data_IF_867799527202
#
_entry.id   IF_867799527202
#
_cell.length_a   1.000
_cell.length_b   1.000
_cell.length_c   1.000
_cell.angle_alpha   90.00
_cell.angle_beta   90.00
_cell.angle_gamma   90.00
#
_symmetry.space_group_name_H-M   'P 1'
#
loop_
_entity.id
_entity.type
_entity.pdbx_description
1 polymer ?
#
# COMPACT_ATOMS: atom_id res chain seq x y z
N UNK A 1 -17.88 11.74 -14.95
CA UNK A 1 -17.36 13.01 -15.06
C UNK A 1 -17.38 13.48 -13.76
N UNK A 2 -18.30 13.03 -12.56
CA UNK A 2 -17.94 13.87 -11.47
C UNK A 2 -17.56 12.69 -10.27
N UNK A 3 -17.60 11.59 -10.52
CA UNK A 3 -17.22 10.51 -9.20
C UNK A 3 -15.57 9.76 -9.61
N UNK A 4 -15.36 10.42 -10.86
CA UNK A 4 -13.77 9.77 -10.85
C UNK A 4 -13.26 10.96 -10.21
N UNK A 5 -13.38 12.46 -9.80
CA UNK A 5 -12.86 13.57 -9.68
C UNK A 5 -12.79 13.65 -7.78
N UNK A 6 -14.74 12.36 -7.45
CA UNK A 6 -14.47 12.33 -5.71
C UNK A 6 -13.26 11.57 -6.09
N UNK A 7 -13.27 10.49 -6.65
CA UNK A 7 -12.15 9.07 -6.31
C UNK A 7 -10.51 9.61 -6.47
N UNK A 8 -10.72 10.80 -7.31
CA UNK A 8 -9.07 11.21 -7.31
C UNK A 8 -8.58 12.31 -6.10
N UNK A 9 -9.82 13.08 -5.58
CA UNK A 9 -9.42 13.54 -4.56
C UNK A 9 -9.74 12.77 -3.09
N UNK A 10 -10.32 11.24 -2.98
CA UNK A 10 -10.34 10.17 -2.27
C UNK A 10 -8.80 10.08 -2.17
N UNK A 11 -8.55 9.73 -3.40
CA UNK A 11 -6.95 9.02 -3.22
C UNK A 11 -5.53 10.15 -2.85
N UNK A 12 -5.72 11.00 -3.11
CA UNK A 12 -4.86 12.41 -2.67
C UNK A 12 -5.12 12.94 -1.55
N UNK A 13 -6.18 12.47 -0.91
CA UNK A 13 -6.50 12.94 0.63
C UNK A 13 -5.49 11.26 1.42
N UNK A 14 -5.63 10.27 0.85
CA UNK A 14 -5.16 9.00 1.26
C UNK A 14 -3.18 9.01 1.20
N UNK A 15 -3.26 9.60 -0.31
CA UNK A 15 -1.07 9.74 -0.31
C UNK A 15 -0.90 10.61 0.72
N UNK A 16 -1.64 11.82 0.83
CA UNK A 16 -1.26 12.58 1.75
C UNK A 16 -1.12 12.22 3.23
N UNK A 17 -1.39 10.76 4.13
CA UNK A 17 -1.50 10.81 5.13
C UNK A 17 0.29 10.06 5.71
N UNK A 18 0.13 10.58 7.42
CA UNK A 18 1.48 9.78 7.66
C UNK A 18 1.29 8.12 7.66
N UNK A 19 2.66 8.00 6.62
CA UNK A 19 2.68 5.95 6.90
C UNK A 19 3.17 5.91 8.00
N UNK A 20 1.90 4.94 8.36
CA UNK A 20 2.65 4.09 9.68
C UNK A 20 3.62 3.34 10.01
N UNK A 21 4.02 3.52 10.84
CA UNK A 21 5.78 3.20 11.28
C UNK A 21 5.94 1.15 11.30
N UNK A 22 5.14 1.16 11.88
CA UNK A 22 5.00 -0.51 11.50
C UNK A 22 4.80 -1.20 10.34
N UNK A 23 3.91 -0.70 9.82
CA UNK A 23 3.77 -1.03 8.45
C UNK A 23 4.92 -0.85 7.28
N UNK A 24 5.64 0.00 7.61
CA UNK A 24 7.01 0.37 7.19
C UNK A 24 8.07 -0.82 7.57
N UNK A 25 8.04 -0.96 8.78
CA UNK A 25 9.11 -2.25 9.50
C UNK A 25 8.82 -3.84 8.77
N UNK A 26 7.54 -3.36 8.49
CA UNK A 26 6.89 -5.08 7.53
C UNK A 26 7.18 -5.12 6.52
N UNK A 27 7.04 -3.97 5.42
CA UNK A 27 7.77 -3.69 4.13
C UNK A 27 9.12 -4.00 3.85
N UNK A 28 10.03 -3.33 4.52
CA UNK A 28 11.45 -2.98 5.20
C UNK A 28 11.76 -4.85 5.34
N UNK A 29 10.78 -5.89 5.85
CA UNK A 29 11.00 -7.01 6.17
C UNK A 29 10.86 -8.19 5.08
N UNK A 30 9.49 -8.14 4.49
CA UNK A 30 9.34 -8.95 3.82
C UNK A 30 9.36 -8.75 2.32
N UNK A 31 9.73 -7.40 1.58
CA UNK A 31 9.79 -7.02 0.45
C UNK A 31 11.25 -6.04 0.12
N UNK A 32 12.24 -7.17 -0.03
CA UNK A 32 14.04 -6.89 -0.60
C UNK A 32 13.87 -6.33 -1.35
N UNK A 33 12.88 -6.12 -2.66
CA UNK A 33 13.15 -5.06 -3.13
C UNK A 33 12.95 -3.34 -2.58
N UNK A 34 12.23 -3.34 -1.92
CA UNK A 34 12.16 -1.96 -1.02
C UNK A 34 13.20 -1.30 -0.84
N UNK A 35 14.03 -2.10 -0.25
CA UNK A 35 15.95 -1.61 0.04
C UNK A 35 16.67 -1.24 -1.52
N UNK A 36 16.11 -1.89 -2.63
CA UNK A 36 16.51 -1.22 -3.89
C UNK A 36 16.56 0.05 -4.39
N UNK A 37 15.40 0.04 -3.61
CA UNK A 37 14.63 1.19 -4.50
C UNK A 37 15.14 2.56 -3.92
N UNK A 38 15.20 3.77 -5.21
CA UNK A 38 15.20 5.45 -4.32
C UNK A 38 14.59 5.98 -3.78
N UNK A 39 15.03 7.21 -2.75
CA UNK A 39 13.84 7.87 -2.50
C UNK A 39 12.23 8.19 -2.47
N UNK A 40 12.87 8.17 -4.07
CA UNK A 40 11.57 8.91 -4.58
C UNK A 40 10.52 7.64 -5.04
N UNK A 41 10.85 6.31 -5.58
CA UNK A 41 10.37 5.40 -5.66
C UNK A 41 9.82 4.88 -4.88
N UNK A 42 10.29 4.92 -3.28
CA UNK A 42 10.34 4.37 -2.08
C UNK A 42 8.78 5.22 -2.01
N UNK A 43 8.72 6.74 -1.52
CA UNK A 43 7.56 7.36 -1.43
C UNK A 43 6.77 7.04 -2.55
N UNK A 44 6.68 7.12 -3.48
CA UNK A 44 5.70 6.50 -4.66
C UNK A 44 5.06 5.41 -4.03
N UNK A 45 5.78 4.27 -4.05
CA UNK A 45 5.45 2.77 -3.57
C UNK A 45 4.55 2.91 -2.93
N UNK A 46 5.20 3.57 -1.40
CA UNK A 46 4.34 3.89 -0.08
C UNK A 46 3.16 4.30 -0.08
N UNK A 47 2.91 5.65 -1.28
CA UNK A 47 1.08 6.52 -1.54
C UNK A 47 1.07 5.28 -2.41
N UNK A 48 1.15 4.64 -3.15
CA UNK A 48 0.03 3.12 -3.78
C UNK A 48 -0.61 2.76 -3.00
N UNK A 49 0.13 1.91 -1.82
CA UNK A 49 0.42 0.73 -0.75
C UNK A 49 -1.18 1.97 -0.08
N UNK A 50 -1.39 2.83 0.20
CA UNK A 50 -2.10 4.06 1.41
C UNK A 50 -3.26 3.41 0.32
N UNK A 51 -3.36 3.38 -0.87
CA UNK A 51 -4.38 4.08 -1.72
C UNK A 51 -5.08 2.25 -1.91
N UNK A 52 -4.45 1.66 -2.17
CA UNK A 52 -4.40 -0.06 -2.49
C UNK A 52 -5.37 -0.60 -1.32
N UNK A 53 -4.81 -0.54 -0.01
CA UNK A 53 -5.30 -0.75 1.43
C UNK A 53 -6.69 -0.29 1.69
N UNK A 54 -6.45 1.10 0.86
CA UNK A 54 -8.76 1.63 1.16
C UNK A 54 -9.07 1.53 0.36
N UNK A 55 -8.91 0.46 -0.98
CA UNK A 55 -9.72 0.65 -2.00
C UNK A 55 -10.10 -0.63 -2.05
N UNK A 56 -9.22 -2.05 -1.97
CA UNK A 56 -9.24 -3.51 -1.91
C UNK A 56 -9.37 -3.58 -0.56
N UNK A 57 -10.76 -4.49 -0.73
CA UNK A 57 -10.77 -5.46 0.03
C UNK A 57 -9.97 -6.93 0.38
N UNK A 58 -9.86 -7.44 1.39
CA UNK A 58 -8.72 -8.56 1.69
C UNK A 58 -9.53 -9.35 2.53
N UNK A 59 -10.14 -10.58 1.81
CA UNK A 59 -10.70 -11.50 2.76
C UNK A 59 -9.73 -12.81 2.73
N UNK A 60 -9.78 -13.53 3.97
CA UNK A 60 -9.27 -14.67 4.23
C UNK A 60 -9.77 -15.92 3.72
N UNK A 61 -9.41 -17.27 3.33
CA UNK A 61 -10.23 -18.38 3.08
C UNK A 61 -9.41 -19.58 3.78
N UNK A 62 -10.04 -20.55 4.40
CA UNK A 62 -9.80 -21.63 5.10
C UNK A 62 -9.47 -21.69 6.14
N UNK A 63 -9.90 -20.30 6.94
CA UNK A 63 -9.56 -20.13 8.20
C UNK A 63 -7.97 -19.11 8.34
N UNK A 64 -7.42 -19.04 7.51
CA UNK A 64 -6.57 -17.74 7.25
C UNK A 64 -6.77 -16.41 7.79
N UNK A 65 -6.08 -16.31 8.39
CA UNK A 65 -6.70 -14.84 9.27
C UNK A 65 -5.52 -13.50 8.50
N UNK A 66 -6.39 -12.77 8.09
CA UNK A 66 -5.72 -11.50 7.18
C UNK A 66 -5.39 -10.19 8.15
N UNK A 67 -4.14 -10.80 8.63
CA UNK A 67 -3.46 -9.18 9.34
C UNK A 67 -2.79 -8.65 8.90
N UNK A 68 -2.39 -6.88 9.33
CA UNK A 68 -1.71 -5.91 9.10
C UNK A 68 -0.60 -6.52 8.50
N UNK A 69 0.41 -7.55 8.86
CA UNK A 69 1.78 -7.72 8.03
C UNK A 69 1.01 -8.77 6.43
N UNK A 70 -0.16 -9.46 7.11
CA UNK A 70 -0.31 -10.28 5.63
C UNK A 70 -0.84 -8.91 4.01
N UNK A 71 -1.64 -7.76 4.60
CA UNK A 71 -2.19 -7.10 3.82
C UNK A 71 -1.35 -5.89 3.05
N UNK A 72 -0.62 -5.75 4.06
CA UNK A 72 0.72 -4.64 3.59
C UNK A 72 1.55 -4.96 2.85
N UNK A 73 2.21 -6.72 3.03
CA UNK A 73 3.23 -7.10 1.95
C UNK A 73 2.37 -7.60 1.14
N UNK A 74 1.17 -8.03 0.66
CA UNK A 74 0.15 -7.99 -0.46
C UNK A 74 0.25 -6.69 -1.21
N UNK A 75 -0.08 -5.78 -0.53
CA UNK A 75 -0.15 -4.27 -1.14
C UNK A 75 1.10 -3.54 -2.04
N UNK A 76 2.09 -4.19 -1.26
CA UNK A 76 3.23 -3.59 -1.21
C UNK A 76 4.06 -4.33 -2.62
N UNK A 77 3.63 -5.79 -2.65
CA UNK A 77 4.34 -6.60 -3.67
C UNK A 77 3.23 -6.53 -5.15
N UNK A 78 2.03 -5.86 -4.95
CA UNK A 78 1.15 -5.58 -5.97
C UNK A 78 1.36 -4.21 -6.16
N UNK A 79 1.95 -2.94 -5.65
CA UNK A 79 1.81 -1.95 -5.81
C UNK A 79 3.52 -1.39 -6.39
N UNK A 80 4.67 -2.48 -5.96
CA UNK A 80 6.02 -2.12 -6.79
C UNK A 80 5.86 -2.67 -8.36
N UNK A 81 4.93 -3.10 -9.01
CA UNK A 81 4.86 -3.32 -10.32
C UNK A 81 4.02 -2.09 -11.05
N UNK A 82 4.07 -0.92 -10.10
CA UNK A 82 3.31 0.12 -10.86
C UNK A 82 4.16 0.96 -10.37
N UNK A 83 5.34 1.09 -10.45
CA UNK A 83 6.64 1.99 -10.35
C UNK A 83 7.07 2.15 -11.39
#
# INVERSE_FOLDING_TARGET
MIFELLKQQRRRRLRARPFPKEWRKLIQHHVVFFHKLNASDRAELLSHIQVFLAEKRFEGCGGFAITDEVRVTIAAQACLLLL
#
